data_IF_280374658102
#
_entry.id   IF_280374658102
#
_cell.length_a   1.000
_cell.length_b   1.000
_cell.length_c   1.000
_cell.angle_alpha   90.00
_cell.angle_beta   90.00
_cell.angle_gamma   90.00
#
_symmetry.space_group_name_H-M   'P 1'
#
loop_
_entity.id
_entity.type
_entity.pdbx_description
1 polymer ?
#
# COMPACT_ATOMS: atom_id res chain seq x y z
N UNK A 1 19.25 -5.83 7.97
CA UNK A 1 18.03 -4.82 8.23
C UNK A 1 17.92 -4.22 6.99
N UNK A 2 17.21 -4.37 6.25
CA UNK A 2 16.34 -3.52 4.94
C UNK A 2 15.16 -3.76 4.66
N UNK A 3 14.24 -4.42 6.04
CA UNK A 3 12.71 -4.51 5.70
C UNK A 3 12.23 -3.11 6.27
N UNK A 4 12.77 -2.76 6.79
CA UNK A 4 11.98 -1.17 7.71
C UNK A 4 11.01 -0.01 7.17
N UNK A 5 11.13 -0.35 5.71
CA UNK A 5 10.47 1.06 5.23
C UNK A 5 9.56 0.19 4.00
N UNK A 6 9.31 -1.11 3.93
CA UNK A 6 8.30 -1.52 3.46
C UNK A 6 6.93 -1.09 3.16
N UNK A 7 6.05 -0.61 2.72
CA UNK A 7 4.60 -0.52 3.17
C UNK A 7 3.51 -1.11 2.25
N UNK A 8 2.61 -2.20 3.04
CA UNK A 8 1.83 -2.64 2.00
C UNK A 8 0.08 -1.52 2.15
N UNK A 9 -0.05 -1.47 0.99
CA UNK A 9 -1.67 -0.64 1.30
C UNK A 9 -2.73 -1.67 -0.20
N UNK A 10 -3.84 -1.44 0.42
CA UNK A 10 -5.45 -2.02 0.20
C UNK A 10 -5.53 -0.69 -0.31
N UNK A 11 -5.33 -0.93 -2.22
CA UNK A 11 -5.92 0.37 -2.64
C UNK A 11 -6.98 -0.21 -3.37
N UNK A 12 -8.34 0.39 -3.06
CA UNK A 12 -9.62 0.02 -3.85
C UNK A 12 -10.14 0.85 -4.90
N UNK A 13 -10.04 0.11 -5.82
CA UNK A 13 -10.42 0.72 -7.22
C UNK A 13 -12.03 1.40 -7.31
N UNK A 14 -12.26 2.25 -7.66
CA UNK A 14 -13.69 2.78 -8.20
C UNK A 14 -14.82 1.51 -8.59
N UNK A 15 -14.22 0.82 -9.72
CA UNK A 15 -14.85 -0.63 -9.65
C UNK A 15 -15.13 -1.75 -8.84
N UNK A 16 -14.53 -1.79 -7.16
CA UNK A 16 -14.91 -2.63 -6.37
C UNK A 16 -13.65 -3.66 -6.22
N UNK A 17 -12.78 -3.34 -7.20
CA UNK A 17 -11.93 -4.66 -7.36
C UNK A 17 -10.68 -3.79 -6.31
N UNK A 18 -10.05 -4.69 -5.40
CA UNK A 18 -9.06 -4.30 -4.41
C UNK A 18 -7.80 -4.82 -4.98
N UNK A 19 -6.99 -3.83 -5.07
CA UNK A 19 -5.13 -4.26 -5.17
C UNK A 19 -4.29 -4.36 -3.98
N UNK A 20 -3.36 -5.16 -3.80
CA UNK A 20 -2.21 -5.01 -2.84
C UNK A 20 -1.20 -3.85 -3.65
N UNK A 21 -0.97 -3.35 -2.99
CA UNK A 21 0.17 -2.25 -3.43
C UNK A 21 1.53 -2.55 -2.29
N UNK A 22 2.48 -2.92 -2.75
CA UNK A 22 3.58 -2.82 -2.25
C UNK A 22 4.84 -2.02 -2.16
N UNK A 23 5.14 -1.18 -1.52
CA UNK A 23 6.25 0.12 -1.97
C UNK A 23 7.32 0.20 -1.18
N UNK A 24 7.92 0.37 -1.39
CA UNK A 24 9.34 0.22 -1.41
C UNK A 24 10.28 1.54 -1.56
N UNK A 25 10.43 2.42 -0.83
CA UNK A 25 11.26 3.44 -1.06
C UNK A 25 12.74 3.56 -1.35
N UNK A 26 13.26 2.58 0.27
CA UNK A 26 14.57 2.52 -0.16
C UNK A 26 14.93 1.47 -1.26
N UNK A 27 13.88 0.63 -1.81
CA UNK A 27 14.35 0.09 -3.15
C UNK A 27 14.01 0.29 -4.16
N UNK A 28 13.28 1.65 -4.26
CA UNK A 28 13.00 2.28 -5.78
C UNK A 28 12.09 1.52 -6.36
N UNK A 29 11.11 0.65 -5.50
CA UNK A 29 10.23 0.47 -6.05
C UNK A 29 8.95 0.39 -5.77
N UNK A 30 7.68 -0.11 -6.69
CA UNK A 30 6.34 -0.26 -6.31
C UNK A 30 5.82 -1.42 -7.10
N UNK A 31 4.62 -2.39 -6.07
CA UNK A 31 4.63 -3.35 -7.12
C UNK A 31 3.07 -3.59 -6.89
N UNK A 32 2.05 -3.83 -7.50
CA UNK A 32 0.67 -4.03 -7.57
C UNK A 32 0.35 -5.40 -7.87
N UNK A 33 -0.18 -5.79 -7.52
CA UNK A 33 -0.84 -7.15 -7.34
C UNK A 33 -2.73 -7.14 -7.26
N UNK A 34 -2.99 -8.08 -7.75
CA UNK A 34 -4.32 -7.90 -7.68
C UNK A 34 -4.87 -9.53 -6.80
N UNK A 35 -6.20 -9.59 -6.36
CA UNK A 35 -6.96 -10.17 -5.39
C UNK A 35 -6.50 -11.49 -5.53
N UNK A 36 -5.69 -11.76 -6.90
CA UNK A 36 -5.07 -13.67 -6.91
C UNK A 36 -3.86 -13.44 -6.05
N UNK A 37 -3.49 -12.56 -6.05
CA UNK A 37 -1.92 -12.77 -5.83
C UNK A 37 -0.89 -12.29 -7.09
N UNK A 38 -1.67 -12.25 -8.09
CA UNK A 38 -0.44 -12.25 -9.19
C UNK A 38 -0.54 -10.77 -9.61
N UNK A 39 1.04 -10.47 -9.99
CA UNK A 39 1.71 -9.06 -9.91
C UNK A 39 0.96 -8.85 -11.49
N UNK A 40 0.39 -7.81 -11.70
CA UNK A 40 -0.28 -6.81 -12.40
C UNK A 40 0.82 -5.44 -12.97
N UNK A 41 1.14 -5.20 -12.08
CA UNK A 41 1.99 -4.04 -12.68
C UNK A 41 3.55 -4.08 -11.16
N UNK A 42 4.42 -3.31 -12.33
CA UNK A 42 5.88 -3.27 -11.19
C UNK A 42 6.47 -1.50 -11.62
N UNK A 43 6.85 -1.15 -10.74
CA UNK A 43 7.56 0.40 -11.06
C UNK A 43 8.86 -0.14 -10.44
N UNK A 44 10.19 0.20 -10.77
CA UNK A 44 11.64 -0.30 -10.41
C UNK A 44 12.57 0.95 -10.99
N UNK A 45 13.46 1.01 -10.38
CA UNK A 45 14.67 2.48 -10.52
C UNK A 45 14.31 3.94 -10.13
N UNK A 46 12.71 3.89 -9.30
CA UNK A 46 12.70 5.38 -8.52
C UNK A 46 13.43 5.38 -7.47
N UNK A 47 13.67 6.93 -7.53
CA UNK A 47 14.08 7.53 -6.44
C UNK A 47 13.59 7.36 -5.12
N UNK A 48 14.42 7.36 -4.22
CA UNK A 48 13.15 7.22 -2.82
C UNK A 48 12.05 8.64 -2.21
N UNK A 49 12.54 9.27 -2.84
CA UNK A 49 11.71 10.39 -2.47
C UNK A 49 10.68 10.65 -3.86
N UNK A 50 10.90 9.70 -5.24
CA UNK A 50 9.67 9.71 -5.99
C UNK A 50 8.71 8.89 -5.50
N UNK A 51 9.07 7.17 -4.93
CA UNK A 51 7.77 6.61 -4.52
C UNK A 51 7.86 7.74 -2.93
N UNK A 52 8.27 7.85 -2.02
CA UNK A 52 7.78 8.77 -0.81
C UNK A 52 6.65 9.40 -1.36
N UNK A 53 6.74 10.11 -2.51
CA UNK A 53 5.84 11.24 -3.26
C UNK A 53 4.46 10.71 -4.03
N UNK A 54 4.63 9.48 -3.89
CA UNK A 54 4.03 8.39 -4.34
C UNK A 54 2.96 8.01 -3.26
N UNK A 55 3.40 7.43 -2.26
CA UNK A 55 2.75 7.25 -0.94
C UNK A 55 2.49 8.26 -0.56
N UNK A 56 2.54 9.51 -0.56
CA UNK A 56 2.13 10.77 0.23
C UNK A 56 0.54 11.50 -0.79
N UNK A 57 1.44 11.38 -2.01
CA UNK A 57 -0.18 12.07 -2.93
C UNK A 57 -1.13 11.28 -3.79
N UNK A 58 -0.60 9.95 -3.93
CA UNK A 58 -1.67 8.81 -3.94
C UNK A 58 -2.67 7.97 -3.41
N UNK A 59 -1.32 6.96 -2.83
CA UNK A 59 -1.59 6.05 -1.63
C UNK A 59 -2.26 6.39 -0.66
N UNK A 60 -1.79 7.60 0.15
CA UNK A 60 -2.55 7.89 1.23
C UNK A 60 -4.32 8.48 0.85
N UNK A 61 -4.33 8.68 -0.32
CA UNK A 61 -5.62 9.33 -0.43
C UNK A 61 -6.18 8.24 -0.74
N UNK A 62 -5.97 6.98 -1.65
CA UNK A 62 -6.79 6.18 -2.57
C UNK A 62 -6.81 4.92 -1.72
N UNK A 63 -5.78 4.42 -1.01
CA UNK A 63 -5.64 3.26 -0.24
C UNK A 63 -5.31 3.42 1.52
N UNK A 64 -5.40 2.23 1.98
CA UNK A 64 -5.54 1.92 3.49
C UNK A 64 -4.11 1.23 3.51
N UNK A 65 -2.58 1.65 4.45
CA UNK A 65 -1.71 0.95 5.05
C UNK A 65 -2.24 -0.32 5.84
N UNK A 66 -2.09 -1.26 5.21
CA UNK A 66 -2.52 -2.57 5.88
C UNK A 66 -1.00 -3.24 6.66
N UNK A 67 -0.07 -2.47 6.85
CA UNK A 67 0.99 -3.04 7.17
C UNK A 67 2.64 -1.51 7.05
N UNK A 68 2.73 -1.12 8.24
CA UNK A 68 4.14 0.07 8.03
C UNK A 68 3.44 0.96 8.63
N UNK A 69 3.17 1.06 9.62
CA UNK A 69 2.73 2.48 10.94
C UNK A 69 2.08 2.17 12.02
N UNK A 70 2.41 2.41 13.27
CA UNK A 70 1.55 2.42 14.50
C UNK A 70 0.49 3.76 14.00
N UNK A 71 -0.89 3.23 14.26
CA UNK A 71 -1.45 4.09 13.93
C UNK A 71 -1.30 5.54 14.72
N UNK A 72 -1.69 6.85 13.94
CA UNK A 72 -1.99 8.08 14.40
C UNK A 72 -3.53 8.50 15.01
N UNK A 73 -3.59 8.82 16.04
CA UNK A 73 -5.34 8.54 16.72
C UNK A 73 -5.94 9.60 15.78
N UNK A 74 -6.46 9.24 14.61
CA UNK A 74 -7.64 9.93 14.15
C UNK A 74 -8.50 9.17 13.67
N UNK A 75 -8.21 7.74 13.65
CA UNK A 75 -9.60 6.89 12.80
C UNK A 75 -10.08 5.69 13.20
N UNK A 76 -11.15 6.15 14.01
CA UNK A 76 -12.04 4.76 14.71
C UNK A 76 -13.00 4.45 13.50
N UNK A 77 -12.57 5.21 12.10
CA UNK A 77 -13.49 4.21 10.83
C UNK A 77 -12.59 3.72 10.26
N UNK A 78 -11.51 3.83 10.09
CA UNK A 78 -10.73 3.15 8.89
C UNK A 78 -10.22 1.79 9.74
N UNK A 79 -10.27 1.52 10.91
CA UNK A 79 -9.81 -0.06 11.74
C UNK A 79 -10.53 -0.80 11.55
N UNK A 80 -11.68 -0.54 11.01
CA UNK A 80 -13.50 -1.76 10.72
C UNK A 80 -12.72 -2.07 9.57
N UNK A 81 -12.58 -1.59 8.32
CA UNK A 81 -12.36 -1.60 7.22
C UNK A 81 -10.84 -2.44 6.98
N UNK A 82 -9.88 -1.68 7.57
CA UNK A 82 -8.38 -2.10 7.49
C UNK A 82 -8.37 -3.73 8.00
N UNK A 83 -9.33 -4.01 9.35
CA UNK A 83 -9.22 -5.79 9.50
C UNK A 83 -9.83 -6.47 8.29
N UNK A 84 -11.06 -5.95 7.69
CA UNK A 84 -11.93 -6.91 7.08
C UNK A 84 -10.82 -6.61 5.85
N UNK A 85 -10.14 -5.99 5.16
CA UNK A 85 -9.56 -5.79 3.85
C UNK A 85 -8.63 -6.92 3.99
N UNK A 86 -7.69 -6.98 5.54
CA UNK A 86 -6.43 -7.77 5.58
C UNK A 86 -7.08 -9.28 5.11
N UNK A 87 -8.10 -9.77 5.16
CA UNK A 87 -8.37 -10.92 4.84
C UNK A 87 -8.00 -11.36 3.11
N UNK A 88 -8.13 -10.03 2.95
CA UNK A 88 -7.64 -9.89 1.48
C UNK A 88 -6.51 -10.07 0.47
N UNK A 89 -5.71 -9.44 1.39
CA UNK A 89 -4.08 -9.30 1.18
C UNK A 89 -3.34 -10.20 1.58
N UNK A 90 -3.50 -11.18 2.24
CA UNK A 90 -2.44 -12.12 3.01
C UNK A 90 -1.94 -12.64 2.13
#
# INVERSE_FOLDING_TARGET
MEDEKKKIWAWLMPSGKIYKVVSNPAGGTIRIYNQNGTLVKEYEALSEAAVNVIEQNFLETVATVVHGKEPDADTKTKDAIADELSYYIR
#
